data_IF_545971638495
#
_entry.id   IF_545971638495
#
_cell.length_a   1.000
_cell.length_b   1.000
_cell.length_c   1.000
_cell.angle_alpha   90.00
_cell.angle_beta   90.00
_cell.angle_gamma   90.00
#
_symmetry.space_group_name_H-M   'P 1'
#
loop_
_entity.id
_entity.type
_entity.pdbx_description
1 polymer ?
#
# COMPACT_ATOMS: atom_id res chain seq x y z
N UNK A 1 5.82 -8.32 -19.69
CA UNK A 1 6.06 -7.69 -18.24
C UNK A 1 4.73 -7.00 -17.33
N UNK A 2 5.57 -7.13 -16.05
CA UNK A 2 4.40 -6.25 -14.93
C UNK A 2 4.89 -5.23 -14.27
N UNK A 3 4.72 -4.04 -14.43
CA UNK A 3 5.36 -2.97 -13.35
C UNK A 3 5.17 -3.07 -12.41
N UNK A 4 5.93 -2.84 -11.38
CA UNK A 4 6.30 -2.34 -9.57
C UNK A 4 6.28 -1.23 -9.30
N UNK A 5 5.05 -0.91 -8.62
CA UNK A 5 4.94 1.02 -8.56
C UNK A 5 5.12 0.72 -7.12
N UNK A 6 6.76 1.27 -7.12
CA UNK A 6 7.12 1.37 -5.22
C UNK A 6 6.67 2.71 -5.12
N UNK A 7 5.97 2.49 -3.36
CA UNK A 7 6.55 3.70 -2.16
C UNK A 7 5.48 5.00 -2.93
N UNK A 8 4.06 4.33 -3.27
CA UNK A 8 3.47 5.85 -4.04
C UNK A 8 3.28 6.75 -2.70
N UNK A 9 2.86 6.22 -1.52
CA UNK A 9 2.57 6.55 -0.65
C UNK A 9 3.46 7.94 0.14
N UNK A 10 4.65 7.78 -0.03
CA UNK A 10 5.76 8.56 0.44
C UNK A 10 6.30 9.90 -0.71
N UNK A 11 5.43 9.64 -2.28
CA UNK A 11 5.67 10.48 -2.81
C UNK A 11 5.32 12.23 -2.73
N UNK A 12 6.20 13.06 -3.05
CA UNK A 12 5.52 14.50 -2.56
C UNK A 12 3.92 15.28 -2.57
N UNK A 13 4.33 14.31 -4.23
CA UNK A 13 2.85 15.16 -5.08
C UNK A 13 1.93 13.52 -5.47
N UNK A 14 1.62 12.53 -4.71
CA UNK A 14 0.43 11.77 -4.18
C UNK A 14 -0.86 12.18 -4.45
N UNK A 15 -1.07 13.64 -3.97
CA UNK A 15 -3.04 13.99 -3.77
C UNK A 15 -3.16 14.17 -5.43
N UNK A 16 -2.28 15.23 -6.38
CA UNK A 16 -2.79 15.27 -7.51
C UNK A 16 -2.30 14.34 -8.52
N UNK A 17 -2.16 13.19 -8.07
CA UNK A 17 -1.46 12.15 -9.23
C UNK A 17 -2.13 10.40 -8.97
N UNK A 18 -2.77 10.94 -7.56
CA UNK A 18 -3.71 9.68 -6.89
C UNK A 18 -4.15 8.61 -8.03
N UNK A 19 -4.92 9.33 -9.06
CA UNK A 19 -6.10 8.97 -9.61
C UNK A 19 -5.53 7.94 -11.14
N UNK A 20 -4.30 8.47 -10.99
CA UNK A 20 -2.90 7.56 -12.04
C UNK A 20 -2.57 6.35 -11.16
N UNK A 21 -2.25 6.17 -10.30
CA UNK A 21 -1.96 5.20 -9.83
C UNK A 21 -2.69 3.89 -9.43
N UNK A 22 -4.16 4.56 -9.16
CA UNK A 22 -5.38 4.03 -9.05
C UNK A 22 -5.32 3.22 -10.56
N UNK A 23 -5.84 3.90 -11.68
CA UNK A 23 -5.77 3.28 -12.79
C UNK A 23 -4.50 2.50 -13.55
N UNK A 24 -3.29 2.87 -13.35
CA UNK A 24 -2.40 1.99 -13.29
C UNK A 24 -2.39 0.46 -12.87
N UNK A 25 -2.74 0.16 -11.52
CA UNK A 25 -3.35 -0.73 -10.76
C UNK A 25 -4.33 -1.61 -11.49
N UNK A 26 -5.40 -0.57 -11.60
CA UNK A 26 -6.36 -1.77 -12.48
C UNK A 26 -5.86 -1.81 -13.59
N UNK A 27 -5.25 -1.16 -14.58
CA UNK A 27 -4.53 -1.86 -15.30
C UNK A 27 -3.41 -2.75 -15.84
N UNK A 28 -3.41 -3.32 -14.28
CA UNK A 28 -2.69 -4.69 -14.16
C UNK A 28 -1.11 -4.38 -13.63
N UNK A 29 -0.50 -2.78 -13.02
CA UNK A 29 0.34 -2.67 -12.59
C UNK A 29 0.21 -3.19 -11.24
N UNK A 30 1.30 -3.73 -10.45
CA UNK A 30 1.23 -4.17 -9.30
C UNK A 30 1.75 -2.82 -8.12
N UNK A 31 1.49 -2.78 -6.99
CA UNK A 31 1.74 -1.39 -6.33
C UNK A 31 1.74 -2.34 -5.01
N UNK A 32 3.59 -1.69 -4.49
CA UNK A 32 4.17 -1.73 -3.57
C UNK A 32 4.34 -0.15 -2.29
N UNK A 33 3.46 -0.86 -1.06
CA UNK A 33 3.65 0.33 0.13
C UNK A 33 5.03 -0.24 1.21
N UNK A 34 5.15 0.62 1.42
CA UNK A 34 6.59 0.59 2.33
C UNK A 34 5.76 0.68 3.90
N UNK A 35 6.37 -0.80 5.04
CA UNK A 35 5.80 -1.45 6.24
C UNK A 35 6.07 -0.14 7.60
N UNK A 36 7.07 0.74 7.30
CA UNK A 36 7.41 1.98 7.87
C UNK A 36 6.19 3.01 7.91
N UNK A 37 5.56 3.41 6.11
CA UNK A 37 4.61 3.93 6.23
C UNK A 37 3.17 4.07 7.09
N UNK A 38 2.89 2.16 7.21
CA UNK A 38 1.42 1.75 7.76
C UNK A 38 2.00 1.93 8.89
N UNK A 39 2.89 1.76 9.62
CA UNK A 39 3.42 1.89 11.38
C UNK A 39 3.94 3.37 11.94
N UNK A 40 3.65 4.48 10.31
CA UNK A 40 3.05 5.73 11.25
C UNK A 40 4.80 6.47 11.36
N UNK A 41 5.99 5.69 10.77
CA UNK A 41 7.27 5.86 10.89
C UNK A 41 7.80 7.03 10.00
N UNK A 42 7.66 6.85 8.92
CA UNK A 42 7.61 8.61 8.73
C UNK A 42 6.58 9.73 8.03
N UNK A 43 5.97 9.42 9.41
CA UNK A 43 4.25 10.86 9.96
C UNK A 43 3.41 10.72 8.99
N UNK A 44 2.45 11.10 9.32
CA UNK A 44 0.55 11.39 9.25
C UNK A 44 0.82 10.93 8.05
N UNK A 45 1.33 11.79 6.68
CA UNK A 45 1.21 11.83 5.59
C UNK A 45 1.13 10.93 4.69
N UNK A 46 2.53 9.81 4.83
CA UNK A 46 2.60 8.68 4.29
C UNK A 46 1.85 7.65 5.03
N UNK A 47 1.32 7.82 5.98
CA UNK A 47 0.76 6.17 6.97
C UNK A 47 -1.24 6.94 6.33
N UNK A 48 -1.41 8.12 6.23
CA UNK A 48 -2.60 8.68 5.79
C UNK A 48 -3.02 7.58 4.08
N UNK A 49 -1.69 7.75 2.86
CA UNK A 49 -2.12 7.54 1.88
C UNK A 49 -1.74 5.81 1.75
N UNK A 50 -0.56 5.22 2.76
CA UNK A 50 -0.43 4.00 2.43
C UNK A 50 -2.22 3.11 3.37
N UNK A 51 -2.44 3.51 4.15
CA UNK A 51 -3.92 2.90 4.43
C UNK A 51 -4.50 2.99 3.90
N UNK A 52 -4.74 4.50 3.18
CA UNK A 52 -6.37 4.38 2.21
C UNK A 52 -6.01 3.97 0.89
N UNK A 53 -4.90 3.53 0.14
CA UNK A 53 -4.45 2.47 -1.01
C UNK A 53 -4.71 1.13 -0.33
N UNK A 54 -4.41 0.74 0.40
CA UNK A 54 -5.09 -0.65 1.09
C UNK A 54 -6.26 -1.04 1.58
N UNK A 55 -6.98 0.39 1.71
CA UNK A 55 -8.91 -0.04 2.11
C UNK A 55 -9.54 0.16 0.96
N UNK A 56 -8.57 0.61 -0.08
CA UNK A 56 -9.41 1.26 -1.41
C UNK A 56 -8.44 -0.53 -2.23
N UNK A 57 -8.23 -1.16 -1.62
CA UNK A 57 -7.71 -2.65 -2.18
C UNK A 57 -6.75 -2.24 -3.00
N UNK A 58 -6.18 -1.80 -3.50
CA UNK A 58 -4.92 -1.42 -4.75
C UNK A 58 -3.68 -2.22 -4.34
N UNK A 59 -3.09 -2.84 -2.96
CA UNK A 59 -2.33 -2.59 -2.84
C UNK A 59 -1.55 -4.31 -2.73
N UNK A 60 -0.51 -4.30 -3.95
CA UNK A 60 -0.35 -5.78 -4.00
C UNK A 60 1.02 -6.62 -2.95
N UNK A 61 1.84 -5.76 -2.53
CA UNK A 61 2.78 -6.14 -1.87
C UNK A 61 3.28 -4.90 -0.59
N UNK A 62 3.74 -5.38 0.33
CA UNK A 62 4.51 -4.57 1.24
C UNK A 62 5.57 -5.07 1.54
N UNK A 63 6.60 -4.57 1.67
CA UNK A 63 7.93 -4.24 1.50
C UNK A 63 8.94 -3.35 2.57
N UNK A 64 9.88 -3.71 3.29
CA UNK A 64 11.00 -2.62 4.30
C UNK A 64 11.13 -1.54 3.64
N UNK A 65 11.64 -0.99 2.72
CA UNK A 65 12.29 -0.27 2.01
C UNK A 65 13.50 0.05 2.92
N UNK A 66 14.21 -0.96 3.59
CA UNK A 66 15.39 -0.96 4.36
C UNK A 66 16.45 -0.76 3.80
N UNK A 67 17.26 0.16 4.47
CA UNK A 67 18.42 0.39 4.33
C UNK A 67 19.34 0.52 5.02
N UNK A 68 19.35 0.60 6.47
CA UNK A 68 20.44 0.33 7.86
C UNK A 68 19.45 -0.30 8.92
N UNK A 69 20.46 -0.92 9.64
CA UNK A 69 20.01 -1.75 10.85
C UNK A 69 19.30 -0.55 12.08
N UNK A 70 19.48 0.74 11.82
CA UNK A 70 19.19 1.63 12.65
C UNK A 70 18.33 2.48 12.45
N UNK A 71 18.42 3.21 11.20
CA UNK A 71 17.51 4.19 10.81
C UNK A 71 16.28 3.50 9.81
N UNK A 72 16.52 2.96 8.89
CA UNK A 72 15.78 1.98 8.20
C UNK A 72 15.16 0.71 8.17
N UNK A 73 14.67 -0.30 9.69
CA UNK A 73 15.53 -1.11 10.14
C UNK A 73 13.90 -2.24 9.15
N UNK A 74 14.56 -3.45 9.10
CA UNK A 74 13.61 -4.06 8.10
C UNK A 74 12.11 -4.46 9.21
N UNK A 75 11.72 -4.14 9.11
CA UNK A 75 10.32 -4.21 10.41
C UNK A 75 9.10 -4.86 9.44
N UNK A 76 9.21 -5.59 8.73
CA UNK A 76 8.21 -6.38 8.24
C UNK A 76 6.98 -6.70 8.75
N UNK A 77 7.32 -7.42 9.81
CA UNK A 77 6.18 -8.17 10.60
C UNK A 77 5.23 -6.98 11.42
N UNK A 78 5.64 -5.75 12.33
CA UNK A 78 4.90 -4.30 12.49
C UNK A 78 4.34 -4.15 11.27
N UNK A 79 4.67 -3.98 9.81
CA UNK A 79 3.83 -3.64 8.70
C UNK A 79 2.83 -4.45 8.50
N UNK A 80 3.24 -5.95 8.88
CA UNK A 80 2.00 -7.02 8.26
C UNK A 80 1.06 -6.62 9.10
N UNK A 81 1.12 -6.58 10.38
CA UNK A 81 -0.32 -6.27 11.34
C UNK A 81 -0.73 -5.51 11.19
N UNK A 82 -0.46 -4.45 11.38
CA UNK A 82 -0.68 -3.33 10.90
C UNK A 82 -1.56 -3.50 9.80
N UNK A 83 -1.12 -3.93 8.87
CA UNK A 83 -1.91 -4.53 7.79
C UNK A 83 -3.35 -5.23 7.49
N UNK A 84 -2.57 -6.76 8.64
CA UNK A 84 -4.09 -7.19 9.13
C UNK A 84 -5.23 -6.97 9.62
N UNK A 85 -4.80 -5.72 10.54
CA UNK A 85 -6.20 -5.07 11.04
C UNK A 85 -6.97 -4.28 10.41
N UNK A 86 -6.44 -3.97 8.69
CA UNK A 86 -7.44 -3.38 7.54
C UNK A 86 -8.05 -4.27 6.89
N UNK A 87 -7.33 -5.08 6.50
CA UNK A 87 -7.21 -6.26 5.33
C UNK A 87 -8.11 -7.48 5.79
N UNK A 88 -7.32 -8.15 6.98
CA UNK A 88 -7.67 -9.40 7.89
C UNK A 88 -6.21 -10.38 7.35
N UNK A 89 -5.97 -11.04 8.26
CA UNK A 89 -4.38 -11.52 8.38
C UNK A 89 -4.10 -12.58 7.32
N UNK A 90 -5.16 -13.04 6.49
CA UNK A 90 -4.98 -13.93 5.04
C UNK A 90 -4.39 -12.71 3.87
N UNK A 91 -5.31 -11.92 3.76
CA UNK A 91 -4.82 -10.48 3.04
C UNK A 91 -3.23 -10.51 3.06
N UNK A 92 -3.34 -10.21 4.33
CA UNK A 92 -2.10 -9.61 5.15
C UNK A 92 -0.83 -10.03 4.87
N UNK A 93 -0.71 -11.52 4.74
CA UNK A 93 0.12 -12.36 4.15
C UNK A 93 0.25 -12.40 3.19
N UNK A 94 -0.44 -12.60 2.53
CA UNK A 94 -0.41 -12.11 0.88
C UNK A 94 0.51 -11.32 0.20
N UNK A 95 0.29 -9.54 1.32
CA UNK A 95 1.22 -9.08 0.70
C UNK A 95 2.78 -9.16 1.31
N UNK A 96 3.58 -9.77 1.97
CA UNK A 96 4.86 -10.05 2.28
C UNK A 96 5.23 -11.64 2.08
N UNK A 97 4.24 -12.43 1.69
CA UNK A 97 4.67 -13.96 1.00
C UNK A 97 4.29 -14.46 -0.08
N UNK A 98 2.92 -14.23 -0.26
CA UNK A 98 2.39 -15.20 -1.55
C UNK A 98 2.61 -14.03 -3.02
N UNK A 99 2.48 -13.02 -2.62
CA UNK A 99 2.72 -12.19 -4.15
C UNK A 99 4.12 -12.26 -4.34
N UNK A 100 4.67 -12.02 -3.13
CA UNK A 100 6.56 -11.63 -3.69
C UNK A 100 7.26 -13.25 -4.14
N UNK A 101 6.49 -14.31 -3.26
CA UNK A 101 6.78 -15.50 -3.85
C UNK A 101 6.75 -16.17 -5.20
N UNK A 102 5.34 -15.10 -5.66
CA UNK A 102 4.91 -15.34 -7.28
C UNK A 102 5.97 -14.51 -8.11
N UNK A 103 6.39 -13.39 -7.38
CA UNK A 103 7.70 -12.31 -8.36
C UNK A 103 8.76 -13.14 -8.39
N UNK A 104 9.31 -14.12 -7.07
CA UNK A 104 10.49 -14.93 -6.95
C UNK A 104 10.51 -16.01 -8.12
N UNK A 105 9.31 -16.68 -8.38
CA UNK A 105 9.49 -17.53 -9.33
C UNK A 105 9.24 -17.36 -10.43
N UNK A 106 8.90 -16.03 -10.75
CA UNK A 106 8.45 -15.57 -12.18
C UNK A 106 6.72 -16.35 -12.42
N UNK A 107 6.30 -16.42 -11.64
CA UNK A 107 4.71 -16.29 -11.72
C UNK A 107 3.77 -15.60 -12.59
N UNK A 108 3.18 -15.88 -13.52
CA UNK A 108 1.95 -15.25 -14.34
C UNK A 108 1.12 -14.10 -13.44
N UNK A 109 1.21 -13.05 -13.30
CA UNK A 109 0.40 -12.37 -12.43
C UNK A 109 -0.95 -12.91 -11.91
N UNK A 110 -1.79 -13.14 -12.94
CA UNK A 110 -2.47 -13.55 -13.04
C UNK A 110 -3.23 -14.65 -12.11
N UNK A 111 -2.57 -15.40 -11.58
CA UNK A 111 -2.30 -16.81 -10.70
C UNK A 111 -1.91 -16.55 -9.40
N UNK A 112 -1.52 -14.93 -9.19
CA UNK A 112 -1.52 -14.54 -7.53
C UNK A 112 -2.90 -14.26 -7.27
N UNK A 113 -3.13 -14.55 -6.02
CA UNK A 113 -4.31 -14.12 -5.34
C UNK A 113 -4.57 -13.09 -5.32
N UNK A 114 -5.91 -12.81 -6.17
CA UNK A 114 -6.91 -11.73 -5.95
C UNK A 114 -7.02 -10.54 -4.89
N UNK A 115 -6.67 -9.04 -5.20
CA UNK A 115 -6.86 -7.99 -3.77
C UNK A 115 -8.19 -8.14 -3.28
N UNK A 116 -7.94 -7.70 -1.91
CA UNK A 116 -8.80 -7.98 -0.78
C UNK A 116 -9.93 -6.52 -1.65
N UNK A 117 -11.19 -7.18 -1.71
CA UNK A 117 -11.98 -6.06 -2.08
C UNK A 117 -12.26 -4.60 -1.31
N UNK A 118 -12.28 -3.50 -1.59
CA UNK A 118 -12.75 -2.64 -1.10
C UNK A 118 -13.31 -2.39 0.81
N UNK A 119 -12.09 -2.68 1.59
CA UNK A 119 -13.15 -1.76 2.77
C UNK A 119 -13.89 -1.04 3.22
N UNK A 120 -15.40 -1.20 3.59
CA UNK A 120 -16.00 -0.28 3.70
C UNK A 120 -15.68 1.08 4.76
N UNK A 121 -14.88 0.78 5.66
CA UNK A 121 -13.73 2.15 5.80
C UNK A 121 -13.16 3.06 4.84
N UNK A 122 -12.98 2.73 3.64
CA UNK A 122 -12.83 3.52 2.29
C UNK A 122 -13.52 4.60 1.87
N UNK A 123 -15.33 4.36 2.21
CA UNK A 123 -16.33 4.91 1.77
C UNK A 123 -16.44 5.91 2.59
N UNK A 124 -15.53 6.44 3.29
CA UNK A 124 -15.97 7.39 4.84
C UNK A 124 -14.51 8.70 4.59
N UNK A 125 -14.34 8.48 3.85
CA UNK A 125 -13.36 9.40 3.57
C UNK A 125 -13.20 10.71 2.28
N UNK A 126 -14.60 11.21 2.66
CA UNK A 126 -14.83 12.35 1.90
C UNK A 126 -14.82 13.45 2.49
N UNK A 127 -13.27 13.82 2.92
CA UNK A 127 -12.86 15.30 3.58
C UNK A 127 -12.83 16.42 2.98
N UNK A 128 -13.20 16.58 1.74
CA UNK A 128 -12.99 17.68 0.75
C UNK A 128 -13.47 18.85 1.03
N UNK A 129 -14.59 18.71 2.12
CA UNK A 129 -15.44 20.20 3.02
C UNK A 129 -14.99 20.48 3.75
N UNK A 130 -13.76 20.41 4.44
CA UNK A 130 -13.02 21.13 5.63
C UNK A 130 -12.12 22.35 5.53
N UNK A 131 -11.98 22.37 3.63
CA UNK A 131 -10.67 23.06 3.34
C UNK A 131 -11.03 24.69 2.43
N UNK A 132 -12.23 24.88 2.58
CA UNK A 132 -12.74 26.03 1.82
C UNK A 132 -13.56 27.17 3.20
N UNK A 133 -12.89 27.34 4.59
CA UNK A 133 -13.81 27.86 5.08
C UNK A 133 -12.53 29.11 5.77
N UNK A 134 -11.13 28.74 5.53
CA UNK A 134 -10.45 30.17 5.65
C UNK A 134 -9.20 30.28 4.81
N UNK A 135 -9.94 31.16 3.81
CA UNK A 135 -9.36 32.20 3.43
C UNK A 135 -10.09 33.59 3.50
#
# INVERSE_FOLDING_TARGET
YVPVLTHPERLTWIEEHYPVFAKLVRGGAWMQLTAGSLTGRYGRRPRYWAERMLDEGLVHLLATDAHHSERRVPLLAEGRDAAAARVGADAALHLVLTRPQCILYNRPAHEAPALPAASAAASKGGWWSRWRHRA
#
